data_IF_608205168067
#
_entry.id   IF_608205168067
#
_cell.length_a   1.000
_cell.length_b   1.000
_cell.length_c   1.000
_cell.angle_alpha   90.00
_cell.angle_beta   90.00
_cell.angle_gamma   90.00
#
_symmetry.space_group_name_H-M   'P 1'
#
loop_
_entity.id
_entity.type
_entity.pdbx_description
1 polymer ?
#
# COMPACT_ATOMS: atom_id res chain seq x y z
N UNK A 1 10.16 9.14 2.59
CA UNK A 1 11.84 8.81 2.51
C UNK A 1 12.19 7.51 2.69
N UNK A 2 11.14 6.36 2.77
CA UNK A 2 11.07 4.70 3.12
C UNK A 2 11.34 4.18 1.23
N UNK A 3 10.44 4.88 0.87
CA UNK A 3 11.02 4.27 -0.80
C UNK A 3 12.23 4.09 -1.06
N UNK A 4 13.25 5.01 -0.74
CA UNK A 4 14.60 4.95 -1.14
C UNK A 4 15.37 4.21 -0.73
N UNK A 5 15.36 3.66 0.68
CA UNK A 5 15.84 2.83 1.59
C UNK A 5 16.89 1.45 0.72
N UNK A 6 15.40 0.65 0.31
CA UNK A 6 16.44 -0.10 -0.18
C UNK A 6 17.60 -0.02 -1.32
N UNK A 7 17.02 0.92 -2.26
CA UNK A 7 17.98 1.38 -3.16
C UNK A 7 19.20 2.03 -2.60
N UNK A 8 19.21 2.99 -1.60
CA UNK A 8 20.46 2.85 -1.06
C UNK A 8 21.48 2.22 -0.38
N UNK A 9 20.63 1.30 0.25
CA UNK A 9 20.89 0.06 1.30
C UNK A 9 21.66 -0.78 0.14
N UNK A 10 21.04 -1.46 -1.40
CA UNK A 10 21.84 -2.01 -1.71
C UNK A 10 23.48 -1.31 -2.98
N UNK A 11 22.91 0.05 -3.07
CA UNK A 11 24.13 0.21 -3.43
C UNK A 11 25.27 0.72 -2.77
N UNK A 12 25.23 0.98 -1.11
CA UNK A 12 25.79 0.91 -0.50
C UNK A 12 26.77 -0.76 -0.12
N UNK A 13 25.74 -1.56 0.17
CA UNK A 13 26.54 -2.99 0.69
C UNK A 13 27.13 -3.58 -0.55
N UNK A 14 26.38 -3.47 -1.77
CA UNK A 14 27.16 -3.99 -2.98
C UNK A 14 28.37 -3.69 -3.41
N UNK A 15 28.81 -2.72 -2.87
CA UNK A 15 29.90 -1.83 -3.22
C UNK A 15 31.03 -2.83 -1.76
N UNK A 16 30.83 -3.38 -0.84
CA UNK A 16 31.35 -3.98 0.09
C UNK A 16 31.06 -5.17 0.07
N UNK A 17 30.35 -5.95 -0.55
CA UNK A 17 29.87 -7.39 -0.59
C UNK A 17 29.56 -7.69 -2.12
N UNK A 18 30.11 -7.79 -3.31
CA UNK A 18 29.94 -7.86 -4.44
C UNK A 18 29.28 -8.74 -5.20
N UNK A 19 28.33 -8.94 -5.79
CA UNK A 19 27.84 -10.20 -6.35
C UNK A 19 26.43 -10.46 -6.38
N UNK A 20 26.03 -10.14 -4.53
CA UNK A 20 25.04 -11.11 -3.80
C UNK A 20 23.54 -10.15 -4.18
N UNK A 21 23.64 -8.77 -4.70
CA UNK A 21 22.13 -7.90 -4.69
C UNK A 21 21.55 -8.38 -6.65
N UNK A 22 22.14 -9.19 -7.06
CA UNK A 22 21.50 -9.71 -8.59
C UNK A 22 20.98 -11.13 -7.87
N UNK A 23 21.16 -11.68 -6.81
CA UNK A 23 20.90 -13.05 -6.68
C UNK A 23 19.54 -12.82 -5.98
N UNK A 24 18.99 -11.59 -5.10
CA UNK A 24 17.99 -11.38 -4.27
C UNK A 24 16.96 -10.23 -4.56
N UNK A 25 15.87 -10.47 -5.17
CA UNK A 25 15.10 -9.78 -5.37
C UNK A 25 14.37 -9.19 -4.36
N UNK A 26 14.08 -9.82 -3.34
CA UNK A 26 13.15 -9.31 -2.44
C UNK A 26 14.12 -8.46 -1.59
N UNK A 27 13.66 -7.30 -0.81
CA UNK A 27 14.70 -5.97 -0.57
C UNK A 27 15.26 -6.56 1.20
N UNK A 28 13.82 -7.14 1.86
CA UNK A 28 14.05 -7.34 3.21
C UNK A 28 15.03 -8.53 3.49
N UNK A 29 15.32 -9.88 2.69
CA UNK A 29 15.72 -10.87 2.86
C UNK A 29 17.23 -10.21 1.72
N UNK A 30 17.50 -9.28 1.00
CA UNK A 30 18.86 -8.66 0.86
C UNK A 30 19.21 -8.09 2.06
N UNK A 31 18.72 -7.38 2.78
CA UNK A 31 19.05 -6.50 3.91
C UNK A 31 19.45 -7.54 4.73
N UNK A 32 18.47 -8.69 5.14
CA UNK A 32 19.04 -9.87 6.23
C UNK A 32 20.26 -10.65 5.82
N UNK A 33 20.19 -10.72 4.59
CA UNK A 33 21.80 -11.29 4.11
C UNK A 33 22.68 -10.68 4.35
N UNK A 34 22.91 -9.23 4.10
CA UNK A 34 24.06 -8.34 3.88
C UNK A 34 23.77 -7.86 5.88
N UNK A 35 23.02 -7.91 6.48
CA UNK A 35 23.36 -7.98 8.26
C UNK A 35 23.96 -9.42 8.46
N UNK A 36 23.59 -10.19 7.80
CA UNK A 36 23.92 -11.59 8.59
C UNK A 36 25.62 -11.71 7.91
N UNK A 37 26.15 -11.22 6.91
CA UNK A 37 27.56 -11.07 6.18
C UNK A 37 28.07 -10.29 6.93
N UNK A 38 27.75 -9.01 7.43
CA UNK A 38 28.49 -7.87 7.98
C UNK A 38 28.59 -7.42 9.26
N UNK A 39 27.13 -8.02 9.74
CA UNK A 39 26.63 -8.07 11.34
C UNK A 39 26.51 -9.49 11.66
N UNK A 40 27.12 -10.67 11.83
CA UNK A 40 26.78 -11.68 12.17
C UNK A 40 26.50 -11.73 13.48
N UNK A 41 27.26 -11.26 14.62
CA UNK A 41 27.13 -11.19 15.58
C UNK A 41 25.56 -10.55 16.46
N UNK A 42 24.48 -10.00 15.59
CA UNK A 42 23.70 -9.30 15.72
C UNK A 42 22.07 -10.43 14.88
N UNK A 43 22.67 -11.58 14.41
CA UNK A 43 21.89 -12.25 13.46
C UNK A 43 22.19 -13.70 13.96
N UNK A 44 21.89 -13.94 15.27
CA UNK A 44 22.38 -15.19 15.69
C UNK A 44 21.14 -16.24 15.16
N UNK A 45 20.55 -15.66 15.39
CA UNK A 45 18.57 -16.77 15.06
C UNK A 45 18.18 -17.08 13.75
N UNK A 46 18.47 -16.34 12.60
CA UNK A 46 18.33 -16.78 11.31
C UNK A 46 19.76 -17.05 10.45
N UNK A 47 19.55 -17.89 9.70
CA UNK A 47 20.19 -19.32 9.11
C UNK A 47 19.99 -18.57 7.55
N UNK A 48 20.65 -18.68 6.31
CA UNK A 48 20.65 -18.81 5.11
C UNK A 48 19.20 -20.29 4.69
N UNK A 49 19.78 -21.04 4.80
CA UNK A 49 19.06 -22.18 4.75
C UNK A 49 17.63 -21.86 5.27
N UNK A 50 17.13 -21.35 6.04
CA UNK A 50 15.69 -20.86 6.37
C UNK A 50 15.39 -20.22 5.16
N UNK A 51 15.72 -19.64 4.16
CA UNK A 51 14.81 -19.00 3.23
C UNK A 51 15.59 -19.41 1.79
N UNK A 52 16.62 -19.73 1.36
CA UNK A 52 17.60 -20.05 0.56
C UNK A 52 17.33 -21.60 -0.21
N UNK A 53 17.40 -21.67 -1.09
CA UNK A 53 17.77 -23.34 -1.81
C UNK A 53 19.34 -23.33 -1.92
N UNK A 54 19.88 -24.98 -1.85
CA UNK A 54 21.36 -25.08 -1.34
C UNK A 54 22.31 -24.64 -1.89
N UNK A 55 22.21 -24.30 -3.28
CA UNK A 55 22.73 -23.65 -4.64
C UNK A 55 22.93 -22.17 -4.08
N UNK A 56 22.16 -21.15 -3.59
CA UNK A 56 21.78 -19.87 -3.08
C UNK A 56 22.62 -19.69 -2.04
N UNK A 57 22.28 -20.83 -0.66
CA UNK A 57 23.40 -21.04 0.18
C UNK A 57 24.79 -20.72 0.23
N UNK A 58 24.95 -21.97 -1.06
CA UNK A 58 26.62 -22.02 -0.49
C UNK A 58 27.30 -20.74 -1.43
N UNK A 59 26.17 -20.22 -2.58
CA UNK A 59 27.20 -18.87 -2.60
C UNK A 59 27.42 -18.08 -1.49
N UNK A 60 26.62 -17.77 -0.70
CA UNK A 60 26.31 -16.65 0.19
C UNK A 60 27.08 -16.86 1.15
N UNK A 61 27.19 -18.47 1.40
CA UNK A 61 28.55 -18.60 2.41
C UNK A 61 30.31 -18.46 2.08
N UNK A 62 30.23 -18.72 0.79
CA UNK A 62 31.51 -18.18 0.07
C UNK A 62 31.46 -16.07 0.09
N UNK A 63 30.01 -15.65 -0.02
CA UNK A 63 30.02 -14.42 0.06
C UNK A 63 30.46 -13.78 2.11
N UNK A 64 29.85 -14.61 2.29
CA UNK A 64 30.23 -14.31 4.05
C UNK A 64 31.54 -14.57 4.25
N UNK A 65 32.06 -16.00 4.07
CA UNK A 65 33.51 -16.24 4.18
C UNK A 65 34.58 -15.16 3.43
N UNK A 66 34.40 -14.92 2.86
CA UNK A 66 35.28 -13.86 2.07
C UNK A 66 35.03 -12.30 2.27
N UNK A 67 34.07 -12.02 3.37
CA UNK A 67 33.78 -11.05 3.96
C UNK A 67 34.29 -10.23 5.12
N UNK A 68 35.22 -10.77 6.23
CA UNK A 68 36.57 -10.43 6.86
C UNK A 68 36.71 -9.50 6.91
N UNK A 69 37.60 -9.22 5.74
CA UNK A 69 38.28 -7.73 5.64
C UNK A 69 37.25 -6.37 5.98
N UNK A 70 36.02 -7.27 4.78
CA UNK A 70 35.02 -5.83 5.24
C UNK A 70 34.41 -5.69 6.23
N UNK A 71 34.19 -6.45 7.42
CA UNK A 71 33.16 -6.57 8.44
C UNK A 71 34.22 -5.47 9.50
N UNK A 72 35.59 -5.58 9.42
CA UNK A 72 36.55 -4.76 10.00
C UNK A 72 36.24 -3.37 9.48
N UNK A 73 36.42 -2.93 8.48
CA UNK A 73 35.95 -2.07 7.92
C UNK A 73 34.57 -0.85 7.90
N UNK A 74 33.23 -2.08 8.69
CA UNK A 74 32.13 -1.40 8.80
C UNK A 74 32.37 -0.29 10.84
N UNK A 75 32.12 0.69 10.47
CA UNK A 75 31.67 1.59 10.98
C UNK A 75 30.46 1.69 11.50
N UNK A 76 30.30 2.61 12.50
CA UNK A 76 29.06 2.31 13.60
C UNK A 76 28.00 3.09 12.99
N UNK A 77 28.34 3.64 12.15
CA UNK A 77 26.99 4.68 10.81
C UNK A 77 26.62 3.16 9.41
N UNK A 78 27.48 2.63 9.11
CA UNK A 78 27.46 1.37 8.50
C UNK A 78 26.77 0.29 8.92
N UNK A 79 26.62 -0.20 10.12
CA UNK A 79 26.16 -0.29 11.20
C UNK A 79 24.79 -0.26 11.37
N UNK A 80 24.67 0.53 11.71
CA UNK A 80 23.13 1.73 12.19
C UNK A 80 22.24 1.56 11.22
N UNK A 81 23.00 1.73 9.83
CA UNK A 81 22.18 2.01 8.31
C UNK A 81 21.73 0.53 7.69
N UNK A 82 22.05 -0.24 8.24
CA UNK A 82 21.74 -1.57 7.65
C UNK A 82 20.61 -2.32 8.71
N UNK A 83 20.81 -1.96 9.66
CA UNK A 83 19.77 -2.45 10.97
C UNK A 83 18.27 -1.42 11.23
N UNK A 84 18.56 -0.10 10.82
CA UNK A 84 17.75 0.68 11.22
C UNK A 84 16.83 0.41 9.85
N UNK A 85 17.50 -0.13 8.55
CA UNK A 85 16.72 0.09 7.05
C UNK A 85 16.04 -1.79 7.04
N UNK A 86 16.46 -2.64 7.68
CA UNK A 86 15.88 -3.80 8.65
C UNK A 86 14.64 -3.12 9.32
N UNK A 87 14.71 -2.67 10.00
CA UNK A 87 13.36 -2.56 10.66
C UNK A 87 12.32 -1.31 9.88
N UNK A 88 12.78 -0.25 9.33
CA UNK A 88 11.72 0.23 7.96
C UNK A 88 11.15 -0.66 7.02
N UNK A 89 12.21 -1.63 6.60
CA UNK A 89 11.62 -2.87 5.47
C UNK A 89 10.57 -3.78 6.20
N UNK A 90 10.43 -4.60 7.38
CA UNK A 90 9.55 -4.91 8.34
C UNK A 90 8.42 -4.13 8.79
N UNK A 91 8.40 -2.80 8.71
CA UNK A 91 7.62 -2.24 9.01
C UNK A 91 6.31 -1.89 7.71
N UNK A 92 7.04 -1.85 6.46
CA UNK A 92 6.56 -1.52 5.04
C UNK A 92 4.92 -2.73 5.26
N UNK A 93 4.98 -4.04 5.47
CA UNK A 93 4.01 -4.32 4.98
C UNK A 93 2.63 -4.06 5.86
N UNK A 94 2.85 -3.65 7.43
CA UNK A 94 2.17 -2.95 8.20
C UNK A 94 1.05 -1.46 7.29
N UNK A 95 2.29 -0.20 6.72
CA UNK A 95 1.89 0.84 6.33
C UNK A 95 1.30 0.23 5.26
N UNK A 96 1.50 -0.45 4.49
CA UNK A 96 0.62 -1.10 3.01
C UNK A 96 -0.59 -1.40 2.82
N UNK A 97 -0.78 -2.26 4.30
CA UNK A 97 -2.25 -2.65 4.48
C UNK A 97 -3.19 -1.59 5.37
N UNK A 98 -2.56 -0.67 6.10
CA UNK A 98 -3.01 0.34 6.32
C UNK A 98 -3.65 1.38 5.18
N UNK A 99 -2.58 1.78 4.44
CA UNK A 99 -2.94 2.30 3.49
C UNK A 99 -4.59 1.87 2.40
N UNK A 100 -3.96 0.75 1.85
CA UNK A 100 -5.21 0.11 1.30
C UNK A 100 -6.43 -0.19 1.75
N UNK A 101 -6.70 -0.09 3.04
CA UNK A 101 -7.85 -0.09 4.32
C UNK A 101 -8.48 1.17 4.33
N UNK A 102 -7.70 2.51 4.22
CA UNK A 102 -7.73 3.81 4.41
C UNK A 102 -8.35 4.12 2.56
N UNK A 103 -8.20 3.56 1.45
CA UNK A 103 -8.54 4.16 0.25
C UNK A 103 -9.37 2.80 0.14
N UNK A 104 -9.88 1.79 0.92
CA UNK A 104 -11.15 1.08 0.69
C UNK A 104 -12.34 1.42 1.48
N UNK A 105 -12.09 2.43 2.66
CA UNK A 105 -12.72 3.18 3.35
C UNK A 105 -13.23 4.93 2.48
N UNK A 106 -11.97 4.98 2.04
CA UNK A 106 -12.65 6.22 1.26
C UNK A 106 -13.87 5.92 -0.24
N UNK A 107 -13.39 4.96 -0.53
CA UNK A 107 -13.93 4.46 -1.72
C UNK A 107 -15.35 4.01 -1.40
N UNK A 108 -15.93 3.46 -0.67
CA UNK A 108 -17.12 3.41 0.46
C UNK A 108 -17.80 4.20 0.70
N UNK A 109 -17.14 5.30 0.78
CA UNK A 109 -17.98 6.23 1.47
C UNK A 109 -17.94 7.19 0.19
N UNK A 110 -17.39 7.12 -0.99
CA UNK A 110 -17.63 7.79 -2.01
C UNK A 110 -18.96 7.20 -2.60
N UNK A 111 -18.72 5.79 -2.68
CA UNK A 111 -19.85 5.28 -3.62
C UNK A 111 -21.16 5.33 -2.68
N UNK A 112 -21.23 5.59 -1.12
CA UNK A 112 -22.68 5.84 -0.67
C UNK A 112 -22.69 7.16 -0.98
N UNK A 113 -21.89 8.18 -0.96
CA UNK A 113 -22.02 9.51 -1.40
C UNK A 113 -23.31 9.93 -3.05
N UNK A 114 -22.79 8.94 -3.93
CA UNK A 114 -23.15 9.14 -5.05
C UNK A 114 -24.50 8.16 -4.97
N UNK A 115 -24.80 7.12 -4.10
CA UNK A 115 -26.34 6.59 -4.18
C UNK A 115 -26.94 7.65 -3.60
N UNK A 116 -26.76 8.53 -2.44
CA UNK A 116 -27.58 9.43 -2.10
C UNK A 116 -27.89 10.59 -3.18
N UNK A 117 -27.43 10.37 -3.44
CA UNK A 117 -26.93 12.13 -4.95
C UNK A 117 -28.06 11.32 -5.67
N UNK A 118 -28.20 9.95 -6.46
CA UNK A 118 -28.85 9.20 -6.96
C UNK A 118 -30.10 8.83 -6.45
N UNK A 119 -30.10 8.51 -5.72
CA UNK A 119 -31.46 8.26 -5.19
C UNK A 119 -32.58 9.15 -4.47
N UNK A 120 -31.98 10.22 -4.29
CA UNK A 120 -32.62 11.91 -3.82
C UNK A 120 -33.08 11.96 -5.67
N UNK A 121 -32.64 12.21 -6.37
CA UNK A 121 -32.71 12.51 -7.64
C UNK A 121 -33.86 11.35 -8.27
N UNK A 122 -34.44 10.70 -7.91
CA UNK A 122 -35.36 9.38 -8.35
C UNK A 122 -36.57 10.09 -7.72
N UNK A 123 -36.08 10.46 -5.96
CA UNK A 123 -37.53 10.69 -5.16
C UNK A 123 -38.15 11.98 -5.90
N UNK A 124 -36.95 12.91 -6.34
CA UNK A 124 -37.86 13.67 -7.10
C UNK A 124 -38.81 13.81 -8.25
N UNK A 125 -38.28 13.16 -9.19
CA UNK A 125 -38.71 12.66 -10.04
C UNK A 125 -40.15 11.96 -10.37
N UNK A 126 -40.13 11.34 -9.42
CA UNK A 126 -41.52 10.70 -8.58
C UNK A 126 -42.68 11.31 -8.32
N UNK A 127 -42.24 12.16 -7.55
CA UNK A 127 -43.12 13.65 -6.40
C UNK A 127 -43.80 14.56 -7.97
N UNK A 128 -42.90 14.64 -8.79
CA UNK A 128 -43.05 15.85 -9.84
C UNK A 128 -44.62 15.54 -10.72
N UNK A 129 -44.93 14.14 -10.87
CA UNK A 129 -46.16 13.41 -11.51
C UNK A 129 -47.53 13.35 -11.10
N UNK A 130 -47.59 13.58 -9.67
CA UNK A 130 -48.81 12.95 -9.54
C UNK A 130 -49.59 14.79 -8.61
N UNK A 131 -50.10 15.67 -9.44
CA UNK A 131 -51.07 16.75 -9.04
C UNK A 131 -51.21 17.40 -9.97
N UNK A 132 -51.89 17.20 -11.14
CA UNK A 132 -53.09 17.92 -12.47
C UNK A 132 -54.34 17.19 -12.28
N UNK A 133 -55.19 16.43 -11.96
CA UNK A 133 -55.91 16.29 -12.54
C UNK A 133 -56.99 16.55 -11.58
N UNK A 134 -57.95 17.72 -11.48
CA UNK A 134 -59.33 17.86 -11.18
C UNK A 134 -59.71 19.46 -11.07
N UNK A 135 -60.52 19.35 -11.97
CA UNK A 135 -61.77 18.91 -12.69
C UNK A 135 -62.44 20.19 -13.54
N UNK A 136 -62.94 19.77 -14.73
CA UNK A 136 -63.77 20.41 -15.22
C UNK A 136 -65.25 19.81 -15.68
N UNK A 137 -65.83 20.20 -14.62
CA UNK A 137 -67.16 19.96 -14.71
C UNK A 137 -67.83 20.85 -16.18
N UNK A 138 -67.98 20.77 -16.83
CA UNK A 138 -69.06 21.54 -18.10
C UNK A 138 -70.50 21.23 -17.32
N UNK A 139 -71.83 21.84 -17.20
CA UNK A 139 -72.87 21.89 -17.34
C UNK A 139 -73.45 23.15 -18.26
N UNK A 140 -73.84 23.44 -18.86
CA UNK A 140 -74.55 24.73 -19.59
C UNK A 140 -76.19 24.55 -19.40
N UNK A 141 -76.46 25.77 -18.91
CA UNK A 141 -77.88 25.97 -20.21
C UNK A 141 -78.53 26.97 -18.95
N UNK A 142 -78.63 28.08 -19.58
CA UNK A 142 -80.04 28.95 -20.24
C UNK A 142 -81.41 29.15 -19.43
N UNK A 143 -81.73 30.41 -18.75
CA UNK A 143 -82.79 31.38 -19.43
C UNK A 143 -82.83 32.57 -18.82
N UNK A 144 -82.41 33.87 -19.45
CA UNK A 144 -83.14 35.21 -19.57
C UNK A 144 -83.71 35.81 -18.29
N UNK A 145 -83.26 36.86 -17.87
CA UNK A 145 -83.88 38.31 -18.43
C UNK A 145 -85.16 38.55 -17.33
N UNK A 146 -85.24 39.65 -16.71
CA UNK A 146 -85.26 40.88 -16.90
C UNK A 146 -85.33 42.23 -15.89
N UNK A 147 -84.64 43.20 -15.38
CA UNK A 147 -84.38 44.36 -15.99
C UNK A 147 -85.66 44.82 -15.55
N UNK A 148 -85.77 46.02 -14.48
CA UNK A 148 -85.91 47.19 -13.84
C UNK A 148 -85.64 46.85 -12.03
#
# INVERSE_FOLDING_TARGET
MLCRVPKDLRKACDKIVPGIGGMIEDDLLYAKVMAKILTPEEMTDWEFSMSFPPDVVLKLQKADAAADDAREQIDCEMFRFIHCSIADLERLPGLKTMWVRKLKAYADRWSRKQLQITGKRCHADVVGAAETSHGADEDSQDASSEGL
#
